data_IF_362232403050
#
_entry.id   IF_362232403050
#
_cell.length_a   1.000
_cell.length_b   1.000
_cell.length_c   1.000
_cell.angle_alpha   90.00
_cell.angle_beta   90.00
_cell.angle_gamma   90.00
#
_symmetry.space_group_name_H-M   'P 1'
#
loop_
_entity.id
_entity.type
_entity.pdbx_description
1 polymer ?
#
# COMPACT_ATOMS: atom_id res chain seq x y z
N UNK A 1 21.84 9.81 -8.07
CA UNK A 1 20.81 8.66 -7.91
C UNK A 1 20.53 8.50 -6.40
N UNK A 2 19.50 9.12 -5.72
CA UNK A 2 19.26 8.15 -4.73
C UNK A 2 18.93 7.08 -4.80
N UNK A 3 19.49 6.66 -3.67
CA UNK A 3 19.98 5.05 -3.88
C UNK A 3 18.51 4.94 -2.60
N UNK A 4 17.74 4.02 -2.96
CA UNK A 4 16.71 3.86 -2.25
C UNK A 4 15.19 3.18 -2.86
N UNK A 5 14.24 2.31 -2.35
CA UNK A 5 12.68 2.04 -3.03
C UNK A 5 12.54 3.87 -2.87
N UNK A 6 11.36 4.25 -3.97
CA UNK A 6 10.91 5.53 -4.29
C UNK A 6 9.32 4.85 -4.51
N UNK A 7 8.48 5.74 -4.47
CA UNK A 7 6.65 5.28 -4.14
C UNK A 7 6.41 6.36 -4.87
N UNK A 8 5.69 6.53 -6.20
CA UNK A 8 4.47 7.72 -6.50
C UNK A 8 3.14 7.26 -6.82
N UNK A 9 2.23 7.87 -6.08
CA UNK A 9 0.87 7.39 -6.38
C UNK A 9 0.13 8.35 -7.15
N UNK A 10 -0.57 7.98 -7.46
CA UNK A 10 -1.43 9.00 -8.33
C UNK A 10 -3.14 7.94 -8.15
N UNK A 11 -3.87 8.44 -8.00
CA UNK A 11 -5.21 7.84 -7.42
C UNK A 11 -6.58 8.81 -7.92
N UNK A 12 -7.34 8.31 -8.54
CA UNK A 12 -8.80 9.24 -8.92
C UNK A 12 -9.40 9.53 -7.70
N UNK A 13 -9.43 11.28 -7.86
CA UNK A 13 -10.27 11.26 -6.65
C UNK A 13 -11.47 11.05 -5.99
N UNK A 14 -12.56 10.42 -7.06
CA UNK A 14 -14.24 9.66 -7.31
C UNK A 14 -13.52 8.44 -7.37
N UNK A 15 -12.47 8.16 -6.61
CA UNK A 15 -12.25 6.57 -6.74
C UNK A 15 -12.20 6.11 -4.93
N UNK A 16 -11.58 7.45 -4.40
CA UNK A 16 -11.55 7.89 -2.80
C UNK A 16 -12.99 8.54 -1.85
N UNK A 17 -13.23 9.34 -2.33
CA UNK A 17 -14.18 10.12 -1.83
C UNK A 17 -15.67 10.55 -2.76
N UNK A 18 -16.63 10.59 -1.89
CA UNK A 18 -18.18 10.73 -2.15
C UNK A 18 -18.47 12.19 -2.43
N UNK A 19 -18.06 12.92 -1.63
CA UNK A 19 -18.07 14.40 -1.47
C UNK A 19 -16.47 14.88 -1.66
N UNK A 20 -16.58 15.62 -2.51
CA UNK A 20 -14.92 16.42 -2.63
C UNK A 20 -15.47 17.86 -3.06
N UNK A 21 -14.57 18.82 -2.13
CA UNK A 21 -14.33 20.27 -2.54
C UNK A 21 -12.93 21.10 -2.47
N UNK A 22 -12.57 21.89 -3.55
CA UNK A 22 -11.15 22.18 -3.06
C UNK A 22 -11.65 23.43 -3.45
N UNK A 23 -10.94 24.24 -2.88
CA UNK A 23 -10.30 26.15 -3.54
C UNK A 23 -9.34 26.48 -3.30
N UNK A 24 -8.30 27.10 -3.88
CA UNK A 24 -7.32 27.39 -3.58
C UNK A 24 -6.76 28.27 -4.51
N UNK A 25 -6.27 29.81 -3.99
CA UNK A 25 -5.60 30.90 -4.91
C UNK A 25 -4.11 30.51 -5.26
N UNK A 26 -4.01 29.18 -5.27
CA UNK A 26 -2.29 28.43 -5.94
C UNK A 26 -2.76 28.43 -7.46
N UNK A 27 -2.21 28.75 -8.86
CA UNK A 27 -2.21 27.71 -9.84
C UNK A 27 -2.81 27.12 -10.08
N UNK A 28 -3.80 27.09 -11.09
CA UNK A 28 -4.68 25.57 -11.40
C UNK A 28 -5.41 25.03 -10.00
N UNK A 29 -5.78 25.47 -8.94
CA UNK A 29 -6.56 25.54 -7.94
C UNK A 29 -5.85 24.18 -7.69
N UNK A 30 -4.65 24.38 -7.09
CA UNK A 30 -3.98 23.04 -6.32
C UNK A 30 -4.03 23.36 -4.96
N UNK A 31 -3.82 22.54 -4.02
CA UNK A 31 -3.00 22.81 -2.59
C UNK A 31 -1.94 21.45 -2.49
N UNK A 32 -0.39 22.33 -2.43
CA UNK A 32 0.33 20.77 -1.96
C UNK A 32 0.85 21.11 -0.44
N UNK A 33 0.66 19.73 0.25
CA UNK A 33 0.68 19.19 1.11
C UNK A 33 1.84 18.61 1.89
N UNK A 34 2.97 18.81 2.81
CA UNK A 34 3.80 17.97 3.46
C UNK A 34 3.45 17.31 4.60
N UNK A 35 3.10 16.38 5.25
CA UNK A 35 2.39 15.89 6.15
C UNK A 35 3.65 14.47 6.42
N UNK A 36 3.42 14.11 7.80
CA UNK A 36 3.93 12.91 8.42
C UNK A 36 2.90 11.95 8.30
N UNK A 37 3.70 10.55 7.55
CA UNK A 37 2.97 9.42 6.80
C UNK A 37 2.46 8.82 8.24
N UNK A 38 3.26 8.63 9.26
CA UNK A 38 2.92 7.77 10.37
C UNK A 38 1.51 8.29 11.20
N UNK A 39 1.58 9.97 11.60
CA UNK A 39 -0.16 10.06 12.02
C UNK A 39 -0.97 10.20 11.24
N UNK A 40 -0.75 10.21 10.00
CA UNK A 40 -1.93 9.86 8.49
C UNK A 40 -2.19 8.37 8.79
N UNK A 41 -1.45 7.43 8.84
CA UNK A 41 -1.59 6.10 8.76
C UNK A 41 -2.41 5.80 9.98
N UNK A 42 -1.73 6.37 11.15
CA UNK A 42 -2.52 5.50 12.03
C UNK A 42 -4.19 6.39 12.19
N UNK A 43 -4.27 7.15 11.83
CA UNK A 43 -5.82 8.05 11.67
C UNK A 43 -6.71 7.20 10.86
N UNK A 44 -5.91 7.10 9.30
CA UNK A 44 -7.12 6.20 8.33
C UNK A 44 -6.97 4.76 9.11
N UNK A 45 -6.38 4.13 9.72
CA UNK A 45 -6.31 2.38 10.19
C UNK A 45 -7.34 3.01 11.58
N UNK A 46 -7.70 4.04 12.25
CA UNK A 46 -8.81 3.92 12.75
C UNK A 46 -10.50 4.20 12.19
N UNK A 47 -10.03 4.28 11.09
CA UNK A 47 -11.54 4.95 10.03
C UNK A 47 -11.70 3.42 9.37
N UNK A 48 -11.11 2.19 9.42
CA UNK A 48 -11.12 1.26 8.56
C UNK A 48 -12.57 0.32 8.93
N UNK A 49 -13.36 0.85 10.07
CA UNK A 49 -15.04 0.06 10.94
C UNK A 49 -15.30 1.83 10.71
N UNK A 50 -15.22 2.60 10.25
CA UNK A 50 -16.19 3.90 10.35
C UNK A 50 -17.04 3.26 9.62
N UNK A 51 -18.72 4.16 10.06
CA UNK A 51 -19.59 4.57 9.41
C UNK A 51 -19.27 5.90 8.34
N UNK A 52 -18.76 7.10 8.65
CA UNK A 52 -18.40 7.63 7.85
C UNK A 52 -16.66 8.39 8.36
N UNK A 53 -16.02 9.03 7.58
CA UNK A 53 -14.71 9.70 7.69
C UNK A 53 -15.02 11.00 6.69
N UNK A 54 -14.37 11.96 7.26
CA UNK A 54 -14.17 13.42 6.81
C UNK A 54 -12.75 13.89 6.97
N UNK A 55 -12.33 14.49 5.24
CA UNK A 55 -10.68 15.15 6.17
C UNK A 55 -10.94 16.58 5.59
N UNK A 56 -10.44 17.49 6.33
CA UNK A 56 -10.62 18.47 6.42
C UNK A 56 -9.07 19.68 6.87
N UNK A 57 -8.81 20.29 5.45
CA UNK A 57 -7.32 21.54 6.13
C UNK A 57 -8.25 22.57 6.78
N UNK A 58 -7.52 22.52 8.09
CA UNK A 58 -8.36 23.53 8.70
C UNK A 58 -6.93 24.29 9.79
N UNK A 59 -7.39 25.62 10.32
CA UNK A 59 -6.10 26.44 10.92
C UNK A 59 -6.23 26.06 12.73
N UNK A 60 -5.86 25.33 13.32
CA UNK A 60 -5.91 25.45 14.80
C UNK A 60 -4.91 26.19 15.85
N UNK A 61 -4.96 27.49 16.54
CA UNK A 61 -3.83 27.90 17.11
C UNK A 61 -2.66 28.34 16.37
N UNK A 62 -3.18 28.75 14.97
CA UNK A 62 -2.30 29.63 13.75
C UNK A 62 -1.60 28.52 12.81
N UNK A 63 -1.73 26.76 13.05
CA UNK A 63 -0.62 25.89 13.02
C UNK A 63 -2.08 25.12 11.46
N UNK A 64 -1.39 24.92 11.00
CA UNK A 64 -2.01 24.73 9.50
C UNK A 64 -2.00 23.37 9.97
N UNK A 65 -3.35 22.36 9.63
CA UNK A 65 -4.16 20.55 10.34
C UNK A 65 -4.44 19.98 9.67
N UNK A 66 -4.77 18.66 9.10
CA UNK A 66 -5.35 18.00 8.29
C UNK A 66 -6.29 17.07 9.58
N UNK A 67 -7.44 17.59 9.67
CA UNK A 67 -8.34 17.10 10.81
C UNK A 67 -9.13 16.16 10.30
N UNK A 68 -9.22 14.92 10.39
CA UNK A 68 -9.82 13.52 10.17
C UNK A 68 -10.76 13.48 10.94
N UNK A 69 -12.22 13.38 11.16
CA UNK A 69 -13.17 13.55 11.85
C UNK A 69 -14.33 12.14 10.94
N UNK A 70 -13.93 11.24 12.25
CA UNK A 70 -14.14 9.32 12.01
C UNK A 70 -15.34 9.25 13.13
N UNK A 71 -16.68 8.95 12.03
CA UNK A 71 -17.82 8.48 13.18
C UNK A 71 -17.33 7.31 13.17
N UNK A 72 -18.48 6.33 14.07
CA UNK A 72 -18.41 5.04 14.23
C UNK A 72 -20.17 4.56 14.79
N UNK A 73 -20.66 4.12 14.58
CA UNK A 73 -21.99 3.59 15.52
C UNK A 73 -21.56 2.49 15.86
N UNK A 74 -21.85 2.00 17.45
CA UNK A 74 -21.91 1.24 18.08
C UNK A 74 -23.20 0.88 17.83
N UNK A 75 -23.34 -0.75 17.82
CA UNK A 75 -24.96 -1.36 18.07
C UNK A 75 -24.07 -1.78 19.44
N UNK A 76 -25.44 -1.17 20.06
CA UNK A 76 -25.53 -2.19 21.67
C UNK A 76 -26.09 -3.32 21.25
N UNK A 77 -25.22 -4.28 21.59
CA UNK A 77 -25.21 -5.53 21.89
C UNK A 77 -25.70 -5.82 23.48
N UNK A 78 -27.30 -5.45 23.71
CA UNK A 78 -27.56 -5.86 25.15
C UNK A 78 -27.16 -7.17 25.43
N UNK A 79 -25.73 -6.67 26.45
CA UNK A 79 -25.49 -8.17 27.22
C UNK A 79 -26.68 -8.38 28.37
N UNK A 80 -28.06 -9.26 27.81
CA UNK A 80 -28.93 -9.69 28.79
C UNK A 80 -28.69 -10.97 29.02
N UNK A 81 -27.36 -11.11 29.40
CA UNK A 81 -26.95 -12.46 30.45
C UNK A 81 -26.04 -12.32 31.71
N UNK A 82 -26.23 -11.53 32.38
CA UNK A 82 -25.23 -11.59 33.74
C UNK A 82 -26.57 -11.22 34.82
N UNK A 83 -27.63 -11.22 34.76
CA UNK A 83 -28.26 -11.03 35.96
C UNK A 83 -29.58 -12.93 35.97
N UNK A 84 -28.58 -13.85 35.56
CA UNK A 84 -29.18 -14.72 35.87
C UNK A 84 -28.33 -15.98 36.53
N UNK A 85 -27.56 -15.29 37.10
CA UNK A 85 -26.40 -16.12 38.32
C UNK A 85 -26.52 -15.76 39.52
N UNK A 86 -27.50 -14.93 40.25
CA UNK A 86 -27.89 -14.76 42.15
C UNK A 86 -29.15 -15.14 42.14
N UNK A 87 -29.79 -16.18 41.93
CA UNK A 87 -30.74 -16.20 42.53
C UNK A 87 -30.96 -17.58 42.89
N UNK A 88 -30.08 -17.81 44.47
CA UNK A 88 -30.65 -18.60 45.25
C UNK A 88 -32.01 -18.57 46.22
N UNK A 89 -32.48 -19.41 46.20
CA UNK A 89 -33.49 -19.94 47.60
C UNK A 89 -34.34 -19.06 48.28
N UNK A 90 -35.20 -19.39 48.40
CA UNK A 90 -36.41 -18.85 49.36
C UNK A 90 -36.03 -18.24 50.69
N UNK A 91 -36.74 -17.15 50.80
CA UNK A 91 -37.78 -17.24 52.11
C UNK A 91 -38.84 -15.98 52.22
N UNK A 92 -40.18 -16.30 52.63
CA UNK A 92 -41.07 -15.32 53.19
C UNK A 92 -40.91 -14.26 53.61
N UNK A 93 -41.35 -12.96 53.27
CA UNK A 93 -42.08 -12.08 53.57
C UNK A 93 -43.44 -11.17 53.47
N UNK A 94 -44.52 -11.69 53.64
CA UNK A 94 -45.66 -10.84 53.66
C UNK A 94 -45.52 -9.29 53.63
N UNK A 95 -45.66 -8.44 53.28
CA UNK A 95 -45.70 -6.73 53.93
C UNK A 95 -45.69 -5.55 52.69
N UNK A 96 -46.47 -5.56 52.46
CA UNK A 96 -46.99 -3.93 52.02
C UNK A 96 -45.97 -2.48 51.80
N UNK A 97 -45.88 -1.81 50.62
CA UNK A 97 -46.34 -0.68 50.69
C UNK A 97 -45.89 0.01 49.20
N UNK A 98 -47.17 0.42 48.44
CA UNK A 98 -46.71 1.41 47.27
C UNK A 98 -45.55 2.38 47.29
N UNK A 99 -44.60 2.16 46.12
CA UNK A 99 -44.22 3.23 45.58
C UNK A 99 -44.32 3.14 44.29
N UNK A 100 -44.96 3.93 43.84
CA UNK A 100 -45.26 4.04 41.92
C UNK A 100 -43.82 5.11 42.07
N UNK A 101 -43.57 4.76 40.82
CA UNK A 101 -42.72 5.80 40.18
C UNK A 101 -42.65 5.30 38.85
N UNK A 102 -43.21 5.83 37.98
CA UNK A 102 -43.05 5.51 36.37
C UNK A 102 -41.96 6.25 36.20
N UNK A 103 -40.96 4.91 35.98
CA UNK A 103 -40.04 4.70 34.97
C UNK A 103 -40.35 4.83 33.56
N UNK A 104 -40.34 6.10 33.16
CA UNK A 104 -40.89 6.77 32.25
C UNK A 104 -39.29 6.49 30.99
N UNK A 105 -38.16 6.12 31.15
CA UNK A 105 -37.50 5.79 30.61
C UNK A 105 -37.36 4.50 29.66
N UNK A 106 -38.48 4.55 28.49
CA UNK A 106 -38.08 4.55 27.33
C UNK A 106 -36.42 4.13 26.81
N UNK A 107 -36.09 2.91 27.46
CA UNK A 107 -34.40 2.69 26.74
C UNK A 107 -35.10 2.35 25.21
N UNK A 108 -34.89 3.00 24.23
CA UNK A 108 -35.24 3.19 22.78
C UNK A 108 -33.77 3.10 22.80
N UNK A 109 -32.95 1.76 22.84
CA UNK A 109 -31.78 1.35 22.64
C UNK A 109 -31.33 2.26 21.59
N UNK A 110 -30.37 3.74 22.40
CA UNK A 110 -29.75 4.33 21.74
C UNK A 110 -28.17 4.11 20.78
N UNK A 111 -28.22 3.53 19.60
CA UNK A 111 -27.57 3.70 18.95
C UNK A 111 -26.02 4.79 19.22
N UNK A 112 -24.84 4.12 19.92
CA UNK A 112 -24.21 5.20 20.60
C UNK A 112 -23.21 5.45 19.36
N UNK A 113 -23.74 6.65 18.68
CA UNK A 113 -22.34 7.24 17.71
C UNK A 113 -20.85 7.95 18.75
N UNK A 114 -19.94 7.57 18.44
CA UNK A 114 -18.52 8.12 18.71
C UNK A 114 -18.12 8.61 17.50
N UNK A 115 -17.61 10.01 17.75
CA UNK A 115 -16.97 10.95 17.06
C UNK A 115 -15.73 11.34 17.30
N UNK A 116 -14.46 10.90 17.03
CA UNK A 116 -13.11 10.70 16.78
C UNK A 116 -12.76 11.41 16.03
N UNK A 117 -11.54 13.01 16.20
CA UNK A 117 -11.41 14.15 15.41
C UNK A 117 -9.59 13.73 15.78
N UNK A 118 -8.95 13.34 14.62
CA UNK A 118 -7.56 13.22 14.50
C UNK A 118 -6.68 14.37 13.95
N UNK A 119 -5.89 15.31 14.68
CA UNK A 119 -5.02 16.42 13.99
C UNK A 119 -3.79 16.06 13.76
N UNK A 120 -3.75 16.05 12.06
CA UNK A 120 -2.01 15.90 11.50
C UNK A 120 -1.68 17.27 11.33
N UNK A 121 -0.40 17.28 11.68
CA UNK A 121 0.25 18.92 11.47
C UNK A 121 0.85 18.92 10.03
N UNK A 122 0.79 20.31 9.06
CA UNK A 122 1.01 19.83 7.73
C UNK A 122 1.56 21.20 7.54
N UNK A 123 2.51 21.02 6.34
CA UNK A 123 3.07 22.06 5.57
C UNK A 123 2.37 22.42 4.40
N UNK A 124 2.14 23.60 4.52
CA UNK A 124 1.57 24.11 2.71
C UNK A 124 3.08 24.50 2.24
N UNK A 125 3.00 23.99 1.35
CA UNK A 125 3.80 23.73 0.15
C UNK A 125 3.69 25.32 -0.84
N UNK A 126 4.45 26.02 -0.97
CA UNK A 126 4.49 27.00 -2.62
C UNK A 126 4.80 25.80 -4.27
N UNK A 127 4.11 26.26 -5.16
CA UNK A 127 4.59 25.84 -6.53
C UNK A 127 5.66 25.88 -7.02
N UNK A 128 6.46 26.32 -6.39
CA UNK A 128 7.79 26.90 -6.87
C UNK A 128 8.73 25.48 -5.79
N UNK A 129 8.52 24.82 -4.53
CA UNK A 129 9.15 23.69 -3.88
C UNK A 129 8.46 22.84 -4.53
N UNK A 130 7.14 22.41 -4.83
CA UNK A 130 7.16 21.44 -5.66
C UNK A 130 7.60 21.33 -7.20
N UNK A 131 7.75 22.17 -7.89
CA UNK A 131 8.32 21.91 -9.29
C UNK A 131 9.64 20.82 -9.62
N UNK A 132 10.43 20.28 -8.24
CA UNK A 132 11.60 19.73 -8.49
C UNK A 132 10.80 18.21 -7.91
N UNK A 133 9.19 18.25 -7.41
CA UNK A 133 9.22 16.73 -7.07
C UNK A 133 7.95 16.10 -8.42
N UNK A 134 8.96 15.58 -9.10
CA UNK A 134 8.19 14.39 -10.00
C UNK A 134 8.21 13.29 -9.99
N UNK A 135 7.22 12.53 -10.97
CA UNK A 135 7.33 11.16 -11.04
C UNK A 135 8.82 10.71 -11.59
N UNK A 136 9.57 9.86 -10.97
CA UNK A 136 10.75 9.57 -11.08
C UNK A 136 11.16 9.25 -12.82
N UNK A 137 11.75 9.91 -12.99
CA UNK A 137 11.99 8.85 -14.72
C UNK A 137 13.22 8.02 -14.72
N UNK A 138 12.67 6.96 -15.50
CA UNK A 138 13.70 5.48 -15.50
C UNK A 138 14.09 5.48 -17.03
N UNK A 139 15.13 4.97 -17.17
CA UNK A 139 15.44 4.46 -18.58
C UNK A 139 14.20 3.25 -19.05
N UNK A 140 13.93 3.42 -20.61
CA UNK A 140 13.27 2.08 -21.00
C UNK A 140 13.45 0.91 -20.94
N UNK A 141 12.35 -0.01 -20.38
CA UNK A 141 12.66 -0.92 -19.84
C UNK A 141 12.90 -2.26 -21.15
N UNK A 142 14.34 -3.22 -20.78
CA UNK A 142 14.45 -4.07 -21.17
C UNK A 142 13.50 -5.30 -21.27
N UNK A 143 12.77 -5.36 -19.86
CA UNK A 143 11.94 -6.63 -20.19
C UNK A 143 10.68 -6.17 -19.00
N UNK A 144 9.05 -6.32 -19.50
CA UNK A 144 8.17 -6.03 -18.43
C UNK A 144 7.37 -7.42 -18.60
N UNK A 145 6.84 -7.78 -17.61
CA UNK A 145 5.66 -9.11 -16.94
C UNK A 145 5.19 -8.87 -16.05
N UNK A 146 3.68 -9.57 -15.86
CA UNK A 146 2.48 -9.28 -15.00
C UNK A 146 3.03 -10.26 -14.45
N UNK A 147 3.14 -9.76 -12.85
CA UNK A 147 3.60 -10.22 -11.62
C UNK A 147 2.39 -11.45 -11.40
N UNK A 148 2.90 -13.07 -11.30
CA UNK A 148 2.17 -13.90 -10.00
C UNK A 148 1.58 -12.83 -8.90
N UNK A 149 0.94 -13.68 -7.84
CA UNK A 149 0.36 -13.39 -6.51
C UNK A 149 1.87 -13.16 -5.88
N UNK A 150 1.52 -11.57 -5.25
CA UNK A 150 2.47 -10.67 -4.69
C UNK A 150 2.72 -11.58 -3.40
N UNK A 151 1.70 -11.87 -2.85
CA UNK A 151 2.01 -12.94 -1.97
C UNK A 151 2.45 -14.37 -1.28
N UNK A 152 2.47 -15.13 -2.63
CA UNK A 152 3.44 -15.96 -2.66
C UNK A 152 4.84 -15.37 -3.00
N UNK A 153 4.99 -14.37 -4.30
CA UNK A 153 6.56 -13.98 -4.34
C UNK A 153 6.87 -13.31 -3.24
N UNK A 154 5.90 -12.99 -2.20
CA UNK A 154 6.61 -12.43 -1.06
C UNK A 154 6.73 -13.54 0.13
N UNK A 155 6.43 -14.60 -0.15
CA UNK A 155 6.51 -15.72 1.11
C UNK A 155 7.89 -16.43 0.38
N UNK A 156 8.17 -16.58 -0.61
CA UNK A 156 9.43 -16.70 -1.19
C UNK A 156 10.35 -16.39 -0.62
N UNK A 157 10.76 -14.62 -1.69
CA UNK A 157 11.46 -13.70 -0.82
C UNK A 157 11.94 -13.56 0.44
N UNK A 158 11.10 -13.85 1.24
CA UNK A 158 11.24 -13.69 2.54
C UNK A 158 12.20 -14.85 3.15
N UNK A 159 11.37 -15.97 2.71
CA UNK A 159 12.64 -16.91 3.10
C UNK A 159 13.76 -17.54 2.26
N UNK A 160 13.66 -16.77 1.58
CA UNK A 160 15.75 -16.46 0.30
C UNK A 160 16.60 -15.85 1.50
N UNK A 161 15.98 -14.50 1.76
CA UNK A 161 16.20 -13.37 2.82
C UNK A 161 16.88 -13.92 3.93
N UNK A 162 16.10 -14.74 4.82
CA UNK A 162 16.06 -15.19 5.70
C UNK A 162 17.14 -16.76 5.63
N UNK A 163 17.24 -17.20 4.63
CA UNK A 163 18.37 -18.52 4.60
C UNK A 163 19.66 -17.54 4.54
N UNK A 164 19.39 -16.95 3.87
CA UNK A 164 20.80 -16.54 3.27
C UNK A 164 21.17 -15.72 4.42
N UNK A 165 20.70 -15.30 5.63
CA UNK A 165 20.90 -14.22 6.54
C UNK A 165 21.31 -15.45 7.52
N UNK A 166 20.54 -16.69 7.72
CA UNK A 166 21.21 -17.59 8.35
C UNK A 166 22.53 -18.53 8.50
N UNK A 167 23.21 -18.01 6.79
CA UNK A 167 24.35 -18.69 6.16
C UNK A 167 25.61 -17.53 6.48
N UNK A 168 25.18 -16.68 6.65
CA UNK A 168 25.90 -14.82 6.69
C UNK A 168 26.67 -15.05 8.07
N UNK A 169 25.91 -15.98 9.16
CA UNK A 169 26.10 -15.63 10.60
C UNK A 169 27.13 -16.41 10.74
N UNK A 170 27.78 -17.29 10.04
CA UNK A 170 29.06 -18.15 10.38
C UNK A 170 30.67 -17.73 10.10
N UNK A 171 30.68 -16.70 9.48
CA UNK A 171 31.76 -16.45 9.06
C UNK A 171 32.99 -15.16 9.08
N UNK A 172 31.78 -13.97 9.38
CA UNK A 172 32.92 -12.44 10.22
C UNK A 172 31.74 -11.90 11.38
N UNK A 173 32.29 -11.73 12.49
CA UNK A 173 31.51 -11.05 13.03
C UNK A 173 32.29 -9.41 13.37
N UNK A 174 32.65 -9.16 12.34
CA UNK A 174 33.74 -7.96 12.39
C UNK A 174 33.51 -7.06 11.08
N UNK A 175 32.56 -7.16 10.50
CA UNK A 175 32.27 -5.79 10.30
C UNK A 175 30.99 -5.77 10.15
N UNK A 176 30.66 -4.20 10.34
CA UNK A 176 29.12 -4.13 9.87
C UNK A 176 28.98 -3.55 8.31
N UNK A 177 28.74 -4.88 7.68
CA UNK A 177 28.46 -4.10 6.20
C UNK A 177 26.58 -4.09 6.11
N UNK A 178 26.50 -2.84 6.48
CA UNK A 178 24.90 -2.57 6.71
C UNK A 178 24.07 -2.63 5.49
N UNK A 179 24.83 -3.70 4.51
CA UNK A 179 23.96 -4.20 3.55
C UNK A 179 23.30 -5.83 3.58
N UNK A 180 21.52 -5.73 3.27
CA UNK A 180 21.37 -6.72 3.68
C UNK A 180 21.63 -7.63 2.61
N UNK A 181 21.10 -9.62 2.50
CA UNK A 181 21.70 -9.81 1.24
C UNK A 181 20.54 -9.37 0.38
N UNK A 182 21.08 -9.45 -1.03
CA UNK A 182 19.98 -9.06 -2.38
C UNK A 182 20.19 -9.70 -3.03
N UNK A 183 18.40 -9.92 -3.76
CA UNK A 183 18.10 -10.76 -4.37
C UNK A 183 18.44 -10.77 -5.52
N UNK A 184 18.13 -11.68 -6.13
CA UNK A 184 18.30 -11.25 -8.16
C UNK A 184 17.28 -11.55 -8.54
N UNK A 185 16.34 -10.53 -9.59
CA UNK A 185 15.60 -10.87 -9.89
C UNK A 185 15.40 -10.58 -11.15
N UNK A 186 14.79 -11.64 -12.08
CA UNK A 186 15.09 -11.50 -13.45
C UNK A 186 13.71 -11.92 -14.54
N UNK A 187 13.48 -11.39 -15.81
CA UNK A 187 12.27 -12.02 -16.54
C UNK A 187 12.84 -11.45 -17.65
N UNK A 188 12.63 -12.40 -18.97
CA UNK A 188 12.42 -12.64 -20.08
C UNK A 188 10.83 -12.34 -20.65
N UNK A 189 10.93 -11.90 -22.00
CA UNK A 189 10.33 -11.58 -23.23
C UNK A 189 9.51 -12.52 -23.34
N UNK A 190 9.36 -14.20 -23.00
CA UNK A 190 8.85 -15.23 -22.99
C UNK A 190 7.91 -15.32 -21.72
N UNK A 191 7.32 -14.68 -21.00
CA UNK A 191 6.57 -15.39 -19.93
C UNK A 191 6.99 -15.79 -18.60
N UNK A 192 8.52 -15.65 -18.27
CA UNK A 192 9.34 -16.41 -17.38
C UNK A 192 10.22 -15.59 -16.78
N UNK A 193 9.45 -15.42 -15.14
CA UNK A 193 10.07 -14.45 -13.68
C UNK A 193 10.91 -15.95 -13.29
N UNK A 194 11.98 -15.21 -12.39
CA UNK A 194 13.30 -15.94 -12.20
C UNK A 194 13.11 -14.86 -10.91
N UNK A 195 13.26 -15.74 -9.52
CA UNK A 195 13.82 -15.21 -8.27
C UNK A 195 14.91 -15.82 -7.67
N UNK A 196 16.36 -16.01 -7.26
CA UNK A 196 16.84 -16.20 -7.03
C UNK A 196 18.21 -15.33 -5.85
N UNK A 197 18.63 -16.15 -5.23
CA UNK A 197 19.90 -15.49 -4.46
C UNK A 197 21.13 -16.80 -4.30
N UNK A 198 22.25 -16.19 -4.31
CA UNK A 198 23.62 -16.89 -4.39
C UNK A 198 24.59 -16.12 -2.98
N UNK A 199 24.92 -16.95 -2.25
CA UNK A 199 25.79 -17.17 -1.31
C UNK A 199 26.75 -18.20 -1.34
N UNK A 200 28.04 -17.91 -0.36
CA UNK A 200 29.17 -19.25 -0.48
C UNK A 200 28.51 -20.40 -0.23
N UNK A 201 27.59 -20.66 0.40
CA UNK A 201 27.03 -21.56 0.81
C UNK A 201 25.76 -22.15 0.21
N UNK A 202 24.79 -21.48 -0.21
CA UNK A 202 24.12 -21.67 -0.90
C UNK A 202 23.28 -21.08 -2.33
N UNK A 203 22.94 -21.77 -3.51
CA UNK A 203 22.51 -21.12 -4.68
C UNK A 203 20.87 -21.72 -4.79
N UNK A 204 20.01 -20.82 -4.51
CA UNK A 204 18.52 -21.33 -4.52
C UNK A 204 17.86 -20.54 -5.80
N UNK A 205 17.37 -20.48 -6.49
CA UNK A 205 16.43 -20.08 -7.64
C UNK A 205 14.85 -20.61 -7.39
N UNK A 206 13.48 -19.80 -7.78
CA UNK A 206 12.82 -20.32 -8.15
C UNK A 206 12.64 -19.49 -9.63
N UNK A 207 11.50 -20.08 -10.31
CA UNK A 207 11.36 -19.63 -11.46
C UNK A 207 9.53 -19.91 -12.01
N UNK A 208 9.05 -18.95 -12.07
CA UNK A 208 7.50 -19.08 -12.78
C UNK A 208 7.22 -18.88 -14.04
N UNK A 209 6.67 -19.49 -14.02
CA UNK A 209 6.71 -19.59 -16.15
C UNK A 209 4.70 -19.63 -16.70
N UNK A 210 4.91 -19.19 -17.96
CA UNK A 210 3.28 -18.88 -18.31
C UNK A 210 2.52 -17.79 -17.76
N UNK A 211 3.60 -16.88 -17.66
CA UNK A 211 3.16 -15.72 -17.40
C UNK A 211 2.46 -15.11 -18.58
N UNK A 212 2.56 -13.63 -18.66
CA UNK A 212 2.11 -12.65 -19.77
C UNK A 212 3.47 -11.30 -19.79
N UNK A 213 3.69 -10.89 -21.02
CA UNK A 213 4.20 -9.89 -21.26
C UNK A 213 3.04 -8.85 -22.24
N UNK A 214 2.86 -8.07 -21.26
CA UNK A 214 2.08 -6.82 -21.87
C UNK A 214 2.85 -6.27 -22.79
N UNK A 215 1.62 -6.05 -24.07
CA UNK A 215 2.46 -5.09 -25.14
C UNK A 215 2.50 -3.89 -24.85
N UNK A 216 3.31 -3.41 -25.27
CA UNK A 216 3.63 -1.80 -25.45
C UNK A 216 3.10 -0.71 -26.00
N UNK A 217 1.95 0.02 -25.82
CA UNK A 217 1.09 0.79 -26.43
C UNK A 217 2.55 1.99 -28.01
N UNK A 218 2.13 1.77 -28.11
CA UNK A 218 2.86 2.77 -29.77
C UNK A 218 2.77 4.10 -29.44
N UNK A 219 1.79 4.63 -28.73
CA UNK A 219 1.75 6.13 -28.58
C UNK A 219 2.07 6.49 -27.61
N UNK A 220 2.73 5.85 -26.58
CA UNK A 220 3.52 6.03 -24.93
C UNK A 220 4.68 5.78 -25.53
N UNK A 221 5.33 5.31 -26.64
CA UNK A 221 7.11 5.57 -26.86
C UNK A 221 7.52 6.36 -27.38
N UNK A 222 8.48 7.73 -26.96
CA UNK A 222 8.91 8.82 -27.33
C UNK A 222 8.62 9.07 -28.59
N UNK A 223 9.12 7.92 -29.74
CA UNK A 223 9.55 8.74 -30.93
C UNK A 223 8.27 7.46 -31.54
N UNK A 224 7.62 7.21 -31.49
CA UNK A 224 6.57 5.72 -31.98
C UNK A 224 6.58 4.61 -32.27
N UNK A 225 6.41 4.22 -33.73
CA UNK A 225 6.49 2.85 -34.59
C UNK A 225 7.58 2.59 -34.50
N UNK A 226 8.66 3.40 -35.26
CA UNK A 226 10.22 3.34 -36.09
C UNK A 226 10.90 3.25 -34.92
N UNK A 227 10.72 3.78 -33.01
CA UNK A 227 11.18 3.31 -32.13
C UNK A 227 11.19 2.19 -31.40
N UNK A 228 9.83 1.49 -31.81
CA UNK A 228 9.77 -0.12 -31.04
C UNK A 228 10.57 -1.10 -31.36
N UNK A 229 11.06 -0.93 -32.90
CA UNK A 229 11.61 -1.91 -33.58
C UNK A 229 13.26 -1.97 -32.69
N UNK A 230 13.57 -0.68 -32.71
CA UNK A 230 14.65 -0.37 -31.70
C UNK A 230 14.78 -0.69 -30.06
N UNK A 231 13.44 -0.59 -29.47
CA UNK A 231 13.26 -0.57 -28.34
C UNK A 231 14.14 -1.85 -27.64
N UNK A 232 14.62 -1.73 -26.42
CA UNK A 232 14.86 -2.62 -25.88
C UNK A 232 14.44 -3.99 -25.31
N UNK A 233 13.32 -3.69 -25.07
CA UNK A 233 12.33 -5.29 -24.87
C UNK A 233 12.21 -5.74 -26.43
N UNK A 234 11.69 -5.30 -27.39
CA UNK A 234 12.38 -6.16 -28.71
C UNK A 234 13.38 -6.88 -29.03
N UNK A 235 14.29 -5.76 -28.71
CA UNK A 235 15.60 -6.67 -28.65
C UNK A 235 16.17 -8.03 -27.67
N UNK A 236 15.48 -7.27 -26.48
CA UNK A 236 15.46 -8.91 -25.79
C UNK A 236 14.13 -9.85 -25.97
N UNK A 237 13.58 -9.62 -26.88
CA UNK A 237 12.22 -10.85 -27.07
C UNK A 237 13.01 -11.67 -28.62
N UNK A 238 14.08 -11.26 -29.26
CA UNK A 238 14.32 -11.58 -30.63
C UNK A 238 15.52 -12.32 -29.95
N UNK A 239 16.42 -12.11 -28.82
CA UNK A 239 17.38 -12.95 -28.37
C UNK A 239 16.93 -13.97 -27.56
N UNK A 240 15.40 -14.20 -27.44
CA UNK A 240 14.90 -15.54 -27.24
C UNK A 240 14.80 -16.05 -26.02
N UNK A 241 14.08 -17.17 -25.71
CA UNK A 241 13.49 -17.34 -24.17
C UNK A 241 14.49 -17.61 -23.46
N UNK A 242 15.57 -17.91 -23.49
CA UNK A 242 16.95 -18.16 -22.51
C UNK A 242 17.50 -16.47 -22.37
N UNK A 243 17.16 -15.26 -22.79
CA UNK A 243 17.69 -13.62 -22.58
C UNK A 243 17.03 -13.16 -21.39
N UNK A 244 17.46 -12.83 -20.66
CA UNK A 244 17.21 -12.21 -19.63
C UNK A 244 17.28 -10.85 -19.03
N UNK A 245 16.19 -10.09 -18.63
CA UNK A 245 17.05 -9.01 -17.91
C UNK A 245 16.98 -8.64 -16.25
N UNK A 246 18.34 -8.60 -15.71
CA UNK A 246 18.21 -9.01 -14.35
C UNK A 246 18.59 -7.37 -13.41
N UNK A 247 17.71 -7.60 -12.28
CA UNK A 247 18.21 -6.58 -11.49
C UNK A 247 18.38 -7.37 -10.02
N UNK A 248 19.07 -6.27 -9.22
CA UNK A 248 19.66 -6.65 -8.03
C UNK A 248 18.99 -5.69 -7.15
N UNK A 249 17.65 -6.35 -5.96
CA UNK A 249 17.47 -5.62 -5.05
C UNK A 249 17.48 -6.22 -3.28
N UNK A 250 17.54 -5.37 -2.52
CA UNK A 250 17.72 -5.47 -1.23
C UNK A 250 16.50 -6.56 -0.23
N UNK A 251 16.55 -7.40 0.39
CA UNK A 251 15.65 -8.27 0.51
C UNK A 251 14.91 -8.26 1.03
N UNK A 252 15.01 -7.10 2.47
CA UNK A 252 14.16 -6.24 3.41
C UNK A 252 13.18 -5.10 2.56
N UNK A 253 13.65 -4.34 1.65
CA UNK A 253 12.80 -3.69 0.55
C UNK A 253 12.17 -4.13 -0.09
N UNK A 254 12.46 -5.41 -0.63
CA UNK A 254 11.73 -5.94 -1.55
C UNK A 254 10.30 -7.03 -0.91
N UNK A 255 10.59 -7.49 0.44
CA UNK A 255 9.66 -8.07 1.38
C UNK A 255 8.70 -6.73 2.16
N UNK A 256 9.06 -5.31 2.16
CA UNK A 256 8.18 -4.40 1.90
C UNK A 256 7.45 -4.35 0.77
N UNK A 257 7.99 -3.46 -0.28
CA UNK A 257 7.50 -3.59 -1.49
C UNK A 257 6.07 -4.59 -2.18
N UNK A 258 6.41 -5.67 -1.59
CA UNK A 258 5.29 -6.64 -1.79
C UNK A 258 4.33 -6.69 -1.07
N UNK A 259 4.35 -6.12 -0.12
CA UNK A 259 3.14 -5.73 0.99
C UNK A 259 1.83 -5.46 0.30
N UNK A 260 2.25 -4.60 -0.46
CA UNK A 260 1.07 -3.77 -1.55
C UNK A 260 0.24 -5.07 -2.25
N UNK A 261 0.75 -6.01 -2.41
CA UNK A 261 -0.55 -7.12 -2.77
C UNK A 261 -1.86 -7.14 -1.92
N UNK A 262 -1.93 -6.56 -0.61
CA UNK A 262 -3.11 -6.71 -0.19
C UNK A 262 -4.40 -5.77 -0.99
N UNK A 263 -3.77 -4.67 -1.40
CA UNK A 263 -4.41 -4.08 -1.97
C UNK A 263 -5.10 -4.79 -3.10
N UNK A 264 -4.93 -5.54 -3.81
CA UNK A 264 -5.41 -6.58 -4.45
C UNK A 264 -5.11 -5.94 -6.54
N UNK A 265 -5.37 -6.48 -7.34
CA UNK A 265 -5.04 -5.56 -8.59
C UNK A 265 -4.31 -6.71 -9.02
N UNK A 266 -3.51 -5.83 -10.53
CA UNK A 266 -2.42 -6.17 -11.35
C UNK A 266 -1.13 -6.06 -11.29
N UNK A 267 -0.55 -6.26 -11.10
CA UNK A 267 0.96 -5.84 -11.19
C UNK A 267 1.61 -6.11 -12.26
N UNK A 268 2.10 -4.74 -12.99
CA UNK A 268 2.82 -5.10 -14.15
C UNK A 268 4.27 -4.71 -13.64
N UNK A 269 6.10 -5.58 -13.63
CA UNK A 269 7.27 -5.09 -13.39
C UNK A 269 7.87 -5.34 -14.31
N UNK A 270 8.55 -4.15 -14.68
CA UNK A 270 9.37 -3.72 -15.59
C UNK A 270 10.78 -3.68 -15.18
N UNK A 271 11.67 -3.92 -15.49
CA UNK A 271 12.87 -4.36 -15.50
C UNK A 271 13.64 -3.67 -16.55
N UNK A 272 14.43 -2.34 -16.01
CA UNK A 272 15.43 -1.84 -16.38
C UNK A 272 16.72 -2.40 -15.95
N UNK A 273 17.80 -3.27 -17.31
CA UNK A 273 18.68 -4.47 -17.14
C UNK A 273 20.02 -3.41 -16.00
N UNK A 274 19.97 -4.20 -14.93
CA UNK A 274 21.26 -4.37 -13.76
C UNK A 274 21.01 -2.50 -13.34
N UNK A 275 19.82 -1.63 -13.02
CA UNK A 275 19.65 -0.48 -12.92
C UNK A 275 18.84 -0.46 -12.10
N UNK A 276 17.22 -1.22 -12.38
CA UNK A 276 16.01 -0.53 -11.40
C UNK A 276 14.96 -1.47 -12.14
N UNK A 277 13.78 -1.80 -11.10
CA UNK A 277 13.02 -2.73 -11.11
C UNK A 277 11.42 -1.57 -10.86
N UNK A 278 10.60 -1.44 -11.97
CA UNK A 278 9.36 -0.06 -11.89
C UNK A 278 8.35 -1.11 -11.09
N UNK A 279 7.28 -0.93 -10.81
CA UNK A 279 6.42 -1.78 -10.68
C UNK A 279 4.87 -1.15 -10.30
N UNK A 280 4.48 -1.32 -11.53
CA UNK A 280 2.78 -0.65 -11.99
C UNK A 280 2.00 -1.38 -11.48
N UNK A 281 1.71 -0.82 -10.08
CA UNK A 281 0.55 -1.21 -9.02
C UNK A 281 -1.09 -0.80 -9.61
N UNK A 282 -1.95 -1.82 -10.22
CA UNK A 282 -2.95 -1.05 -11.10
C UNK A 282 -4.55 -1.42 -10.06
N UNK A 283 -4.82 -0.66 -9.25
CA UNK A 283 -5.56 -1.00 -8.66
C UNK A 283 -7.24 -1.27 -8.87
N UNK A 284 -8.20 -2.14 -8.53
CA UNK A 284 -9.32 -2.48 -9.04
C UNK A 284 -10.12 -1.90 -8.63
N UNK A 285 -10.73 -0.97 -9.35
CA UNK A 285 -12.16 0.20 -9.02
C UNK A 285 -13.09 -0.71 -8.93
N UNK A 286 -14.11 -0.46 -7.98
CA UNK A 286 -15.72 -0.56 -7.67
C UNK A 286 -16.27 -0.54 -8.83
N UNK A 287 -16.15 -0.01 -9.59
CA UNK A 287 -16.84 0.94 -10.45
C UNK A 287 -15.94 1.40 -12.19
N UNK A 288 -16.30 0.68 -13.10
CA UNK A 288 -15.14 0.38 -14.40
C UNK A 288 -14.45 1.65 -15.36
N UNK A 289 -14.49 2.74 -14.04
CA UNK A 289 -14.06 4.06 -15.12
C UNK A 289 -12.36 4.49 -13.85
N UNK A 290 -11.11 4.77 -14.25
CA UNK A 290 -9.88 5.31 -14.10
C UNK A 290 -9.15 3.85 -13.13
N UNK A 291 -8.07 3.37 -14.37
CA UNK A 291 -7.46 2.50 -13.36
C UNK A 291 -5.94 3.64 -12.60
N UNK A 292 -6.39 3.68 -11.12
CA UNK A 292 -4.94 4.11 -9.82
C UNK A 292 -4.57 3.64 -10.40
N UNK A 293 -2.89 3.87 -10.81
CA UNK A 293 -1.35 3.34 -10.71
C UNK A 293 -0.53 4.05 -9.28
N UNK A 294 -0.37 2.91 -8.59
CA UNK A 294 1.15 3.24 -7.96
C UNK A 294 2.13 2.83 -8.62
N UNK A 295 3.02 3.39 -9.02
CA UNK A 295 4.25 3.31 -9.26
C UNK A 295 5.73 3.29 -8.65
#
# INVERSE_FOLDING_TARGET
MEIGTQVWASLSIDSIFEDYAIQSAAPNNTINLELPLQPLNRALRSAINASSASIRLTKKDGIPVLSLTIVTHIASFSNAATNAFLGGANLDNIGDHMFQEENLDADLGRERETVVTQDIPVRVLTAESVEGIHEPRVREPDAHIILPSLLQLKSISDRFTKLAMATSNGTVRGTSSAIGPKLELAANMHGSLKLSITTDVLNISSVWTGLTNPVLDPKQVEDGEESLEDHPSTKLREAGPDAWSTVRIDGKDWGRVLSVGRLGGRVIACFADGHALILYVYLTNYEGADESVLT
#
